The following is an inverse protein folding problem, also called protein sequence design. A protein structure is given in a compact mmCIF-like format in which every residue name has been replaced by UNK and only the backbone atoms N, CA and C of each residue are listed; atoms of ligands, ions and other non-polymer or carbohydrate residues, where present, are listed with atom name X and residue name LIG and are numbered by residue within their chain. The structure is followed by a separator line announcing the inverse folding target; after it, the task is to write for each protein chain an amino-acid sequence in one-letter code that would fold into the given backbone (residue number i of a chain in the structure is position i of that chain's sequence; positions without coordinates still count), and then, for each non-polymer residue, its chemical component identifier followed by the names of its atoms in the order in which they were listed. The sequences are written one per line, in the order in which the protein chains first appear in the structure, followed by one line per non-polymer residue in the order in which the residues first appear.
data_IF_248923380497
#
_entry.id   IF_248923380497
#
_cell.length_a   1.000
_cell.length_b   1.000
_cell.length_c   1.000
_cell.angle_alpha   90.00
_cell.angle_beta   90.00
_cell.angle_gamma   90.00
#
_symmetry.space_group_name_H-M   'P 1'
#
loop_
_entity.id
_entity.type
_entity.pdbx_description
1 polymer ?
#
# COMPACT_ATOMS: atom_id res chain seq x y z
N UNK A 1 15.41 -42.04 -7.56
CA UNK A 1 15.52 -41.09 -7.31
C UNK A 1 14.43 -39.87 -7.67
N UNK A 2 13.36 -40.62 -8.64
CA UNK A 2 12.53 -39.73 -8.13
C UNK A 2 11.11 -39.24 -7.36
N UNK A 3 11.02 -40.28 -6.34
CA UNK A 3 10.11 -40.13 -4.88
C UNK A 3 10.84 -38.99 -4.09
N UNK A 4 11.73 -38.52 -4.01
CA UNK A 4 12.66 -37.91 -3.18
C UNK A 4 11.92 -36.50 -3.63
N UNK A 5 12.22 -35.76 -4.98
CA UNK A 5 11.29 -34.68 -5.70
C UNK A 5 9.80 -34.87 -5.08
N UNK A 6 9.22 -36.21 -5.55
CA UNK A 6 7.80 -36.06 -5.46
C UNK A 6 7.21 -35.15 -4.09
N UNK A 7 7.42 -35.89 -2.94
CA UNK A 7 7.02 -35.69 -1.73
C UNK A 7 6.72 -34.09 -1.19
N UNK A 8 7.98 -33.31 -1.26
CA UNK A 8 8.03 -31.83 -1.46
C UNK A 8 7.16 -31.35 -2.33
N UNK A 9 7.09 -31.17 -3.84
CA UNK A 9 5.87 -30.66 -4.80
C UNK A 9 4.50 -31.01 -4.25
N UNK A 10 4.08 -32.13 -3.77
CA UNK A 10 2.95 -32.85 -3.31
C UNK A 10 2.48 -31.46 -2.05
N UNK A 11 3.29 -31.61 -1.07
CA UNK A 11 2.57 -30.58 -0.06
C UNK A 11 3.16 -29.29 -0.13
N UNK A 12 3.82 -28.46 -0.92
CA UNK A 12 3.40 -27.77 -1.64
C UNK A 12 2.37 -27.22 -2.28
N UNK A 13 1.85 -28.50 -3.57
CA UNK A 13 0.79 -27.99 -3.64
C UNK A 13 -0.29 -27.91 -2.51
N UNK A 14 -0.05 -28.72 -1.73
CA UNK A 14 -1.74 -28.80 -0.87
C UNK A 14 -1.54 -27.13 -0.24
N UNK A 15 -0.12 -26.78 0.41
CA UNK A 15 -0.17 -25.43 1.01
C UNK A 15 -0.32 -24.41 0.09
N UNK A 16 -0.11 -24.41 -1.11
CA UNK A 16 -0.20 -22.96 -1.43
C UNK A 16 -1.65 -23.13 -2.07
N UNK A 17 -2.10 -24.33 -2.31
CA UNK A 17 -3.80 -24.51 -2.55
C UNK A 17 -4.71 -24.27 -1.63
N UNK A 18 -4.12 -24.62 -0.70
CA UNK A 18 -5.14 -24.03 0.76
C UNK A 18 -4.91 -22.45 1.23
N UNK A 19 -4.39 -21.91 0.45
CA UNK A 19 -3.92 -20.55 0.68
C UNK A 19 -4.50 -19.71 -0.92
N UNK A 20 -4.96 -20.75 -2.14
CA UNK A 20 -5.78 -20.06 -3.36
C UNK A 20 -4.28 -19.41 -3.81
N UNK A 21 -3.16 -19.93 -3.79
CA UNK A 21 -2.25 -20.19 -4.78
C UNK A 21 -1.61 -21.19 -5.28
N UNK A 22 -0.92 -21.04 -6.87
CA UNK A 22 -0.81 -21.86 -7.62
C UNK A 22 0.73 -21.92 -7.79
N UNK A 23 1.97 -22.81 -8.38
CA UNK A 23 3.05 -22.61 -8.08
C UNK A 23 3.25 -23.27 -9.06
N UNK A 24 3.69 -22.81 -10.76
CA UNK A 24 4.00 -23.83 -11.89
C UNK A 24 5.26 -25.02 -11.56
N UNK A 25 6.10 -24.68 -10.56
CA UNK A 25 7.29 -25.40 -11.20
C UNK A 25 8.25 -25.62 -10.10
N UNK A 26 9.55 -26.36 -10.31
CA UNK A 26 10.81 -26.22 -9.13
C UNK A 26 11.37 -25.19 -9.71
N UNK A 27 12.12 -24.08 -10.63
CA UNK A 27 12.00 -22.94 -11.18
C UNK A 27 11.69 -21.85 -10.14
N UNK A 28 10.19 -21.43 -10.04
CA UNK A 28 9.35 -20.84 -9.42
C UNK A 28 9.11 -20.91 -7.79
N UNK A 29 9.89 -22.40 -7.45
CA UNK A 29 9.89 -22.39 -6.02
C UNK A 29 11.19 -22.09 -5.66
N UNK A 30 12.32 -22.14 -6.14
CA UNK A 30 13.57 -21.47 -6.07
C UNK A 30 13.86 -20.13 -5.95
N UNK A 31 13.22 -19.27 -6.63
CA UNK A 31 13.04 -17.73 -6.92
C UNK A 31 12.09 -17.55 -6.18
N UNK A 32 10.57 -17.71 -5.66
CA UNK A 32 10.07 -17.05 -4.64
C UNK A 32 11.16 -17.77 -3.72
N UNK A 33 11.86 -18.42 -2.89
CA UNK A 33 12.14 -18.69 -1.81
C UNK A 33 13.27 -17.57 -1.80
N UNK A 34 13.98 -17.33 -2.59
CA UNK A 34 14.85 -16.15 -2.69
C UNK A 34 14.42 -14.53 -1.94
N UNK A 35 13.14 -14.16 -2.22
CA UNK A 35 12.43 -13.06 -2.33
C UNK A 35 12.31 -12.94 -0.60
N UNK A 36 13.24 -11.65 -0.47
CA UNK A 36 13.75 -10.94 1.01
C UNK A 36 12.62 -9.56 0.77
N UNK A 37 12.08 -8.83 0.08
CA UNK A 37 11.63 -8.03 -0.23
C UNK A 37 10.24 -8.02 -0.78
N UNK A 38 8.93 -7.35 -0.24
CA UNK A 38 7.86 -7.44 -0.89
C UNK A 38 7.36 -5.88 -1.47
N UNK A 39 6.71 -5.44 -2.49
CA UNK A 39 5.71 -4.24 -2.91
C UNK A 39 4.78 -4.27 -2.14
N UNK A 40 3.84 -3.40 -1.54
CA UNK A 40 2.33 -3.57 -1.35
C UNK A 40 2.11 -1.80 -1.63
N UNK A 41 0.73 -2.07 -2.27
CA UNK A 41 0.25 -0.66 -2.73
C UNK A 41 -0.37 -0.46 -0.93
N UNK A 42 -0.54 0.75 -0.95
CA UNK A 42 -1.55 1.32 0.69
C UNK A 42 -2.67 1.46 0.89
N UNK A 43 -3.26 0.70 -0.33
CA UNK A 43 -4.84 0.63 -0.72
C UNK A 43 -4.74 -1.42 0.21
N UNK A 44 -3.46 -2.35 0.13
CA UNK A 44 -3.78 -3.46 0.73
C UNK A 44 -3.46 -3.51 2.10
N UNK A 45 -3.49 -2.59 2.52
CA UNK A 45 -3.06 -2.56 4.38
C UNK A 45 -4.43 -1.37 4.83
N UNK A 46 -4.64 -0.27 3.65
CA UNK A 46 -6.11 0.81 4.22
C UNK A 46 -6.71 0.32 3.23
N UNK A 47 -7.48 -0.65 2.90
CA UNK A 47 -8.77 -0.67 2.16
C UNK A 47 -9.93 0.20 2.68
N UNK A 48 -11.00 0.40 1.96
CA UNK A 48 -11.58 1.45 1.92
C UNK A 48 -12.73 1.39 3.50
N UNK A 49 -13.29 0.61 4.11
CA UNK A 49 -13.66 0.29 5.31
C UNK A 49 -12.73 0.86 6.52
N UNK A 50 -11.00 0.75 6.06
CA UNK A 50 -10.25 1.19 7.17
C UNK A 50 -10.07 2.69 7.32
N UNK A 51 -10.23 3.40 6.27
CA UNK A 51 -10.36 4.79 5.99
C UNK A 51 -11.67 5.69 6.48
N UNK A 52 -11.61 6.43 7.12
CA UNK A 52 -12.53 7.07 7.94
C UNK A 52 -12.26 8.88 7.79
N UNK A 53 -13.62 9.27 7.10
CA UNK A 53 -13.94 11.02 7.41
C UNK A 53 -14.64 11.11 8.76
N UNK A 54 -13.96 11.89 9.28
CA UNK A 54 -14.54 12.12 10.68
C UNK A 54 -15.69 13.35 10.57
N UNK A 55 -14.99 14.39 9.62
CA UNK A 55 -15.70 15.94 9.45
C UNK A 55 -14.96 16.73 8.32
N UNK A 56 -15.83 17.43 8.21
CA UNK A 56 -15.62 19.00 7.84
C UNK A 56 -15.63 20.14 7.96
N UNK A 57 -14.51 20.75 7.75
CA UNK A 57 -14.72 22.17 8.33
C UNK A 57 -14.20 23.05 6.92
N UNK A 58 -15.24 24.18 6.94
CA UNK A 58 -15.02 25.45 5.94
C UNK A 58 -14.90 26.76 6.65
N UNK A 59 -13.58 27.21 6.04
CA UNK A 59 -13.04 28.61 6.63
C UNK A 59 -14.08 29.63 5.54
N UNK A 60 -14.08 31.31 6.57
CA UNK A 60 -15.07 31.97 5.73
C UNK A 60 -16.08 32.29 5.50
N UNK A 61 -17.48 31.40 5.77
CA UNK A 61 -18.38 30.74 5.27
C UNK A 61 -18.34 30.35 3.94
N UNK A 62 -17.14 29.66 3.55
CA UNK A 62 -17.42 28.74 2.22
C UNK A 62 -18.20 27.82 2.10
N UNK A 63 -19.11 27.61 0.87
CA UNK A 63 -19.87 26.45 1.15
C UNK A 63 -19.31 25.09 0.98
N UNK A 64 -19.65 24.28 1.91
CA UNK A 64 -19.58 22.93 1.85
C UNK A 64 -19.55 21.79 0.73
N UNK A 65 -20.60 22.34 0.08
CA UNK A 65 -20.85 21.27 -0.99
C UNK A 65 -20.03 21.78 -2.20
N UNK A 66 -19.25 23.04 -2.32
CA UNK A 66 -18.23 22.77 -3.39
C UNK A 66 -17.21 22.21 -2.67
N UNK A 67 -16.93 22.61 -1.72
CA UNK A 67 -15.71 22.09 -0.97
C UNK A 67 -15.57 20.37 -0.80
N UNK A 68 -16.39 19.75 -0.82
CA UNK A 68 -17.42 18.23 -0.96
C UNK A 68 -16.37 17.63 -2.32
N UNK A 69 -16.93 18.42 -3.36
CA UNK A 69 -16.89 18.45 -4.76
C UNK A 69 -15.72 18.78 -6.02
N UNK A 70 -15.13 19.85 -5.14
CA UNK A 70 -13.28 20.33 -5.26
C UNK A 70 -12.69 18.88 -4.91
N UNK A 71 -12.77 18.60 -3.62
CA UNK A 71 -11.80 17.75 -3.25
C UNK A 71 -12.30 16.41 -3.70
N UNK A 72 -13.59 15.56 -3.52
CA UNK A 72 -13.63 14.53 -4.36
C UNK A 72 -13.14 14.51 -5.89
N UNK A 73 -13.31 15.42 -6.57
CA UNK A 73 -12.95 15.65 -8.14
C UNK A 73 -11.47 15.16 -8.06
N UNK A 74 -10.18 15.67 -7.06
CA UNK A 74 -9.27 15.77 -7.40
C UNK A 74 -8.90 14.10 -6.65
N UNK A 75 -9.15 14.10 -5.48
CA UNK A 75 -9.07 12.84 -4.51
C UNK A 75 -9.33 11.38 -5.29
N UNK A 76 -10.67 11.30 -5.62
CA UNK A 76 -11.28 10.28 -6.79
C UNK A 76 -10.43 10.14 -7.79
N UNK A 77 -9.66 11.25 -8.55
CA UNK A 77 -8.82 10.16 -9.95
C UNK A 77 -7.29 10.53 -9.02
N UNK A 78 -6.57 10.70 -8.40
CA UNK A 78 -5.20 10.90 -7.69
C UNK A 78 -5.19 10.03 -6.69
N UNK A 79 -5.97 9.59 -5.91
CA UNK A 79 -5.39 8.47 -4.79
C UNK A 79 -6.01 7.89 -4.43
N UNK A 80 -5.96 6.77 -4.54
CA UNK A 80 -6.91 5.39 -4.68
C UNK A 80 -6.94 4.95 -3.45
N UNK A 81 -6.28 4.99 -2.58
CA UNK A 81 -6.81 4.84 -0.81
C UNK A 81 -7.79 5.81 -0.17
N UNK A 82 -7.92 7.11 -0.96
CA UNK A 82 -9.22 8.27 -0.42
C UNK A 82 -10.12 8.02 -1.05
N UNK A 83 -10.10 7.45 -2.29
CA UNK A 83 -10.88 7.50 -3.49
C UNK A 83 -12.39 7.14 -3.15
N UNK A 84 -12.55 6.16 -2.38
CA UNK A 84 -13.97 5.31 -1.83
C UNK A 84 -14.92 6.37 -0.94
N UNK A 85 -13.27 6.84 0.09
CA UNK A 85 -14.15 7.67 1.55
C UNK A 85 -14.79 8.81 0.44
N UNK A 86 -13.59 9.16 -0.65
CA UNK A 86 -14.80 10.74 -0.92
C UNK A 86 -15.96 10.71 -2.05
N UNK A 87 -15.83 9.48 -2.53
CA UNK A 87 -16.77 9.03 -3.64
C UNK A 87 -17.84 9.03 -2.84
N UNK A 88 -18.40 8.08 -1.74
CA UNK A 88 -19.37 8.26 -0.90
C UNK A 88 -20.24 9.56 -0.58
N UNK A 89 -19.33 10.91 -0.56
CA UNK A 89 -20.01 11.98 -0.16
C UNK A 89 -20.84 12.87 -1.26
N UNK A 90 -20.51 12.01 -2.52
CA UNK A 90 -21.19 12.15 -3.79
C UNK A 90 -22.55 11.31 -4.39
N UNK A 91 -22.62 9.86 -2.99
CA UNK A 91 -23.38 9.23 -3.50
C UNK A 91 -22.66 8.17 -5.33
N UNK A 92 -21.52 8.07 -4.28
CA UNK A 92 -20.60 7.29 -5.77
C UNK A 92 -21.16 7.82 -6.88
N UNK A 93 -21.57 9.33 -7.55
CA UNK A 93 -21.84 9.97 -8.50
C UNK A 93 -20.96 10.55 -9.34
N UNK A 94 -19.86 9.52 -10.35
CA UNK A 94 -19.18 10.01 -11.23
C UNK A 94 -19.41 11.45 -11.61
N UNK A 95 -20.36 11.54 -12.25
CA UNK A 95 -21.09 12.61 -13.27
C UNK A 95 -21.18 13.85 -12.54
N UNK A 96 -21.09 13.89 -11.67
CA UNK A 96 -21.30 15.23 -10.41
C UNK A 96 -19.67 15.72 -10.65
N UNK A 97 -18.67 14.65 -10.51
CA UNK A 97 -17.44 15.60 -10.25
C UNK A 97 -16.59 16.36 -11.45
N UNK A 98 -15.69 17.38 -11.11
CA UNK A 98 -15.45 18.32 -12.22
C UNK A 98 -14.09 17.61 -12.95
N UNK A 99 -14.27 18.14 -13.96
CA UNK A 99 -12.88 17.32 -15.14
C UNK A 99 -11.34 18.42 -14.19
N UNK A 100 -10.53 17.62 -14.33
CA UNK A 100 -9.34 17.95 -14.00
C UNK A 100 -9.02 18.50 -14.98
N UNK A 101 -7.98 19.71 -14.96
CA UNK A 101 -7.18 20.36 -16.25
C UNK A 101 -5.42 20.40 -15.05
N UNK A 102 -4.38 19.81 -15.91
CA UNK A 102 -3.67 19.65 -15.59
C UNK A 102 -2.83 19.27 -14.38
N UNK A 103 -3.58 18.48 -14.02
CA UNK A 103 -3.31 17.56 -12.17
C UNK A 103 -2.10 17.44 -11.83
N UNK A 104 -1.48 17.58 -10.95
CA UNK A 104 -0.13 17.66 -10.48
C UNK A 104 -0.14 16.81 -9.35
N UNK A 105 0.76 15.99 -8.92
CA UNK A 105 1.24 15.20 -8.03
C UNK A 105 2.20 15.97 -7.14
N UNK A 106 1.93 16.45 -5.78
CA UNK A 106 3.57 16.76 -5.48
C UNK A 106 3.73 15.76 -3.89
N UNK A 107 4.40 14.76 -4.22
CA UNK A 107 4.57 13.54 -3.44
C UNK A 107 4.91 13.77 -2.18
N UNK A 108 4.25 13.28 -1.30
CA UNK A 108 4.55 13.03 0.26
C UNK A 108 3.56 14.52 0.95
N UNK A 109 2.68 15.23 0.16
CA UNK A 109 2.14 16.22 0.22
C UNK A 109 0.61 17.28 -0.01
N UNK A 110 0.61 16.65 -1.22
CA UNK A 110 -0.53 17.03 -1.93
C UNK A 110 -0.94 16.90 -3.27
N UNK A 111 -2.00 16.93 -3.47
CA UNK A 111 -2.38 17.60 -5.39
C UNK A 111 -2.60 18.82 -5.83
N UNK A 112 -2.63 19.36 -6.83
CA UNK A 112 -3.12 20.12 -7.61
C UNK A 112 -3.76 20.19 -8.50
N UNK A 113 -4.28 20.97 -9.29
CA UNK A 113 -5.58 21.30 -10.48
C UNK A 113 -6.06 22.45 -10.62
N UNK A 114 -6.19 22.07 -12.06
CA UNK A 114 -7.14 23.32 -12.55
C UNK A 114 -8.44 22.92 -12.29
N UNK A 115 -9.85 23.16 -12.27
CA UNK A 115 -11.29 22.96 -12.57
C UNK A 115 -12.00 24.89 -12.45
N UNK A 116 -12.70 24.69 -13.17
CA UNK A 116 -13.18 26.01 -13.80
C UNK A 116 -12.43 27.37 -14.01
N UNK A 117 -11.16 27.41 -14.50
CA UNK A 117 -10.17 28.21 -13.86
C UNK A 117 -9.40 28.69 -12.65
N UNK A 118 -10.06 27.91 -11.85
CA UNK A 118 -9.81 28.29 -10.80
C UNK A 118 -8.49 26.88 -9.93
N UNK A 119 -7.57 27.75 -9.32
CA UNK A 119 -6.07 26.50 -8.95
C UNK A 119 -6.88 26.27 -7.97
N UNK A 120 -6.77 24.83 -7.65
CA UNK A 120 -7.26 24.02 -6.65
C UNK A 120 -6.07 23.27 -5.80
N UNK A 121 -5.75 23.38 -4.33
CA UNK A 121 -4.70 22.74 -4.28
C UNK A 121 -5.49 21.66 -3.14
N UNK A 122 -4.97 21.02 -2.72
CA UNK A 122 -5.21 19.72 -1.73
C UNK A 122 -4.32 18.91 -0.74
N UNK A 123 -3.85 18.83 0.26
CA UNK A 123 -2.57 18.45 0.85
C UNK A 123 -2.97 18.86 2.24
N UNK A 124 -1.58 18.28 2.56
CA UNK A 124 -1.10 17.98 4.32
C UNK A 124 -1.19 19.78 4.34
N UNK A 125 -0.66 20.28 5.97
CA UNK A 125 -0.24 21.56 6.04
C UNK A 125 0.96 22.23 5.70
N UNK A 126 1.79 20.80 5.29
CA UNK A 126 2.99 21.37 5.12
C UNK A 126 3.32 21.89 3.22
N UNK A 127 2.04 21.14 2.41
CA UNK A 127 1.32 21.78 1.27
C UNK A 127 1.06 23.14 1.64
N UNK A 128 -0.41 23.81 1.95
CA UNK A 128 -0.53 24.92 2.56
C UNK A 128 0.51 25.99 2.28
N UNK A 129 1.74 25.48 3.16
CA UNK A 129 2.74 26.15 3.59
C UNK A 129 4.06 26.48 2.18
N UNK A 130 4.11 26.00 1.13
CA UNK A 130 4.51 25.33 0.15
C UNK A 130 4.00 26.51 -1.25
N UNK A 131 2.65 26.38 -0.62
CA UNK A 131 2.54 27.19 -1.68
C UNK A 131 1.61 28.87 -0.96
N UNK A 132 1.88 29.05 0.01
CA UNK A 132 1.90 30.51 0.42
C UNK A 132 0.37 30.56 0.82
N UNK A 133 -0.08 29.43 0.72
CA UNK A 133 -1.70 29.81 1.67
C UNK A 133 -2.11 29.87 3.22
N UNK A 134 -2.30 31.02 3.71
CA UNK A 134 -2.68 30.68 5.20
C UNK A 134 -3.66 29.74 5.47
N UNK A 135 -3.33 29.58 6.54
CA UNK A 135 -3.91 28.20 7.05
C UNK A 135 -3.97 28.79 8.73
N UNK A 136 -5.08 28.11 9.16
CA UNK A 136 -5.73 27.91 10.98
C UNK A 136 -4.10 27.57 11.50
N UNK A 137 -4.00 27.71 12.89
CA UNK A 137 -3.05 27.58 13.77
C UNK A 137 -3.12 26.21 13.86
N UNK A 138 -2.03 25.74 14.40
CA UNK A 138 -1.62 24.05 14.77
C UNK A 138 -2.68 24.15 15.98
N UNK A 139 -2.87 25.18 16.82
CA UNK A 139 -3.82 24.69 18.19
C UNK A 139 -5.45 24.22 17.56
N UNK A 140 -5.79 24.91 16.32
CA UNK A 140 -7.12 24.87 15.48
C UNK A 140 -6.87 23.13 14.93
N UNK A 141 -6.08 23.05 14.86
CA UNK A 141 -5.78 21.90 13.94
C UNK A 141 -5.83 20.74 15.21
N UNK A 142 -5.26 20.54 15.66
CA UNK A 142 -5.26 19.66 16.96
C UNK A 142 -6.14 19.47 17.64
N UNK A 143 -7.38 20.80 17.51
CA UNK A 143 -8.62 20.41 18.77
C UNK A 143 -9.26 19.62 17.33
N UNK A 144 -9.24 19.31 15.97
CA UNK A 144 -10.18 18.52 15.43
C UNK A 144 -9.70 17.57 15.46
N UNK A 145 -8.28 17.15 15.35
CA UNK A 145 -7.33 15.78 14.65
C UNK A 145 -6.97 15.13 15.99
N UNK A 146 -7.15 15.68 17.06
CA UNK A 146 -7.09 15.26 18.57
C UNK A 146 -5.45 14.59 18.69
N UNK A 147 -5.16 15.90 18.75
CA UNK A 147 -3.47 15.93 18.77
C UNK A 147 -2.99 14.77 18.12
N UNK A 148 -3.08 14.44 16.89
CA UNK A 148 -2.41 13.90 16.10
C UNK A 148 -2.88 11.78 15.21
N UNK A 149 -3.92 12.05 16.22
CA UNK A 149 -4.38 10.47 16.02
C UNK A 149 -5.45 10.50 14.97
N UNK A 150 -5.65 11.71 13.92
CA UNK A 150 -6.83 12.00 12.95
C UNK A 150 -5.86 12.98 12.15
N UNK A 151 -5.31 12.43 10.81
CA UNK A 151 -4.87 13.91 9.77
C UNK A 151 -5.96 14.44 9.16
N UNK A 152 -5.39 15.83 8.96
CA UNK A 152 -5.99 16.98 8.09
C UNK A 152 -5.49 17.08 7.40
N UNK A 153 -6.56 16.80 5.67
CA UNK A 153 -6.19 17.74 4.62
C UNK A 153 -6.65 18.64 4.23
N UNK A 154 -6.41 19.71 3.93
CA UNK A 154 -6.80 21.12 3.63
C UNK A 154 -6.88 20.90 2.13
N UNK A 155 -7.52 21.85 2.08
CA UNK A 155 -8.36 22.58 0.44
C UNK A 155 -8.04 24.07 0.15
N UNK A 156 -7.86 24.54 -0.67
CA UNK A 156 -7.27 25.75 -1.02
C UNK A 156 -8.05 26.25 -2.24
N UNK A 157 -8.43 27.30 -2.73
CA UNK A 157 -8.94 27.64 -4.01
C UNK A 157 -8.33 29.32 -3.96
N UNK A 158 -7.53 29.12 -5.21
CA UNK A 158 -7.17 30.13 -6.24
C UNK A 158 -6.45 31.06 -4.79
N UNK A 159 -5.64 30.59 -3.81
CA UNK A 159 -4.61 30.67 -3.25
C UNK A 159 -5.35 31.14 -2.07
N UNK A 160 -6.69 31.08 -1.37
CA UNK A 160 -6.97 30.68 0.40
C UNK A 160 -7.61 29.65 0.48
N UNK A 161 -7.37 29.53 1.69
CA UNK A 161 -7.79 28.39 2.59
C UNK A 161 -9.32 28.35 2.61
N UNK A 162 -10.19 27.33 1.66
CA UNK A 162 -11.20 26.94 1.35
C UNK A 162 -12.18 26.22 2.51
N UNK A 163 -11.28 24.84 3.24
CA UNK A 163 -11.56 24.04 4.38
C UNK A 163 -10.49 23.35 4.74
N UNK A 164 -10.75 22.14 5.18
CA UNK A 164 -10.15 21.15 6.19
C UNK A 164 -11.16 19.82 6.17
N UNK A 165 -10.30 18.46 5.93
CA UNK A 165 -11.71 17.22 5.90
C UNK A 165 -10.40 16.43 6.96
N UNK A 166 -11.10 15.56 7.80
CA UNK A 166 -10.41 15.16 8.78
C UNK A 166 -10.83 13.54 8.80
N UNK A 167 -10.07 12.87 8.89
CA UNK A 167 -9.56 11.45 7.93
C UNK A 167 -8.82 10.88 9.32
N UNK A 168 -8.69 9.78 9.46
CA UNK A 168 -8.31 8.03 10.34
C UNK A 168 -8.25 6.81 9.64
N UNK A 169 -6.87 6.41 9.73
CA UNK A 169 -6.96 5.46 9.05
C UNK A 169 -6.56 3.85 10.23
N UNK A 170 -7.51 3.12 9.95
CA UNK A 170 -7.41 2.10 11.03
C UNK A 170 -6.72 0.75 10.74
N UNK A 171 -6.65 -0.09 11.21
CA UNK A 171 -5.90 -1.50 11.10
C UNK A 171 -7.07 -2.04 10.24
N UNK A 172 -6.61 -2.63 9.51
CA UNK A 172 -7.10 -3.91 8.92
C UNK A 172 -6.64 -5.53 9.39
N UNK A 173 -7.23 -6.44 9.82
CA UNK A 173 -7.33 -7.61 10.30
C UNK A 173 -6.52 -8.29 9.61
N UNK A 174 -6.90 -8.26 7.78
CA UNK A 174 -5.75 -9.18 7.01
C UNK A 174 -4.41 -8.83 6.98
N UNK A 175 -4.72 -7.50 7.04
CA UNK A 175 -3.04 -6.60 6.65
C UNK A 175 -2.35 -6.64 8.04
N UNK A 176 -2.93 -6.85 9.01
CA UNK A 176 -2.49 -7.09 10.23
C UNK A 176 -1.76 -8.46 10.49
N UNK A 177 -2.31 -9.71 10.09
CA UNK A 177 -1.76 -10.85 10.03
C UNK A 177 -0.52 -11.25 8.62
N UNK A 178 -1.17 -10.26 8.02
CA UNK A 178 0.12 -10.43 6.63
C UNK A 178 1.49 -9.75 7.09
N UNK A 179 1.06 -8.48 7.81
CA UNK A 179 2.74 -7.84 8.20
C UNK A 179 3.30 -8.77 9.12
N UNK A 180 2.89 -9.00 10.30
CA UNK A 180 3.47 -10.31 11.18
C UNK A 180 3.80 -11.45 10.81
N UNK A 181 2.97 -11.83 9.49
CA UNK A 181 3.19 -13.45 8.88
C UNK A 181 4.95 -12.52 7.97
N UNK A 182 5.23 -11.74 7.28
CA UNK A 182 6.41 -11.18 6.80
C UNK A 182 7.33 -11.14 7.49
N UNK A 183 6.87 -10.18 8.80
CA UNK A 183 8.11 -10.06 9.45
C UNK A 183 8.47 -11.36 10.88
N UNK A 184 7.75 -12.27 10.39
CA UNK A 184 8.54 -13.84 11.21
C UNK A 184 9.35 -14.26 10.26
N UNK A 185 9.03 -14.02 8.77
CA UNK A 185 10.09 -15.10 8.01
C UNK A 185 11.05 -14.31 7.44
N UNK A 186 11.62 -12.78 8.53
CA UNK A 186 12.80 -11.69 7.78
C UNK A 186 12.29 -11.08 6.49
N UNK A 187 11.29 -10.38 5.65
CA UNK A 187 10.90 -10.58 4.83
C UNK A 187 10.68 -9.29 4.73
N UNK A 188 10.93 -7.80 4.32
CA UNK A 188 11.34 -6.21 3.99
C UNK A 188 9.91 -5.75 3.59
N UNK A 189 9.00 -5.11 3.84
CA UNK A 189 7.76 -4.28 2.67
C UNK A 189 7.84 -3.19 2.66
N UNK A 190 7.91 -2.79 1.31
CA UNK A 190 7.70 -1.87 0.51
C UNK A 190 6.46 -1.03 0.20
N UNK A 191 6.33 -0.15 0.59
CA UNK A 191 4.44 0.30 0.72
C UNK A 191 4.71 1.58 -0.60
N UNK A 192 4.24 1.43 -1.84
CA UNK A 192 3.70 2.37 -2.61
C UNK A 192 2.38 3.00 -2.15
N UNK A 193 1.87 4.28 -2.08
CA UNK A 193 1.27 5.44 -2.28
C UNK A 193 1.46 7.03 -2.76
N UNK A 194 0.48 6.75 -3.54
CA UNK A 194 -0.69 8.40 -3.40
C UNK A 194 -0.85 9.64 -2.25
N UNK A 195 -1.49 8.67 -1.17
CA UNK A 195 -1.88 9.38 -0.28
C UNK A 195 -0.35 9.48 0.94
N UNK A 196 -0.47 11.14 0.75
CA UNK A 196 0.44 11.63 1.41
C UNK A 196 -0.06 12.00 2.77
N UNK A 197 -0.59 11.20 3.45
CA UNK A 197 -1.03 10.94 5.04
C UNK A 197 -0.41 9.70 5.13
N UNK A 198 -0.17 8.76 4.43
CA UNK A 198 0.41 7.29 4.83
C UNK A 198 1.90 7.68 4.73
N UNK A 199 2.41 7.58 5.84
CA UNK A 199 3.70 7.95 6.50
C UNK A 199 4.23 6.59 6.93
N UNK A 200 5.32 6.24 6.99
CA UNK A 200 6.20 4.89 7.58
C UNK A 200 5.66 5.51 9.22
N UNK A 201 6.08 6.33 9.96
CA UNK A 201 5.06 6.53 11.24
C UNK A 201 3.75 6.18 11.42
N UNK A 202 2.84 6.53 10.31
CA UNK A 202 1.58 5.94 10.53
C UNK A 202 1.53 4.48 10.50
N UNK A 203 2.09 3.81 9.45
CA UNK A 203 1.57 2.83 9.48
C UNK A 203 2.06 1.67 10.52
N UNK A 204 3.39 2.24 11.41
CA UNK A 204 4.08 2.04 12.30
C UNK A 204 3.03 1.99 13.41
N UNK A 205 2.61 3.06 14.07
CA UNK A 205 1.53 2.94 14.77
C UNK A 205 0.34 2.04 14.69
N UNK A 206 0.02 2.29 13.74
CA UNK A 206 -1.18 1.73 13.34
C UNK A 206 -1.22 0.34 13.78
N UNK A 207 -0.49 -0.67 13.11
CA UNK A 207 0.01 -1.89 12.91
C UNK A 207 1.12 -2.49 14.06
N UNK A 208 1.45 -1.75 15.22
CA UNK A 208 2.46 -1.93 15.86
C UNK A 208 3.76 -2.49 15.59
N UNK A 209 4.21 -1.75 13.92
CA UNK A 209 5.72 -2.18 14.03
C UNK A 209 6.31 -1.78 14.47
N UNK A 210 8.17 -2.79 14.17
CA UNK A 210 9.03 -2.35 14.33
C UNK A 210 10.01 -1.41 13.61
N UNK A 211 11.14 -0.23 14.08
CA UNK A 211 11.05 0.73 13.04
C UNK A 211 11.58 0.23 11.35
N UNK A 212 12.24 -1.04 11.39
CA UNK A 212 12.64 -1.53 10.22
C UNK A 212 11.95 -2.00 9.61
N UNK A 213 10.48 -2.63 10.15
CA UNK A 213 9.44 -3.72 9.17
C UNK A 213 8.95 -3.12 7.98
N UNK A 214 8.84 -1.86 8.23
CA UNK A 214 8.41 -1.15 6.80
C UNK A 214 8.91 0.23 6.23
N UNK A 215 8.93 0.42 4.83
CA UNK A 215 9.23 1.76 4.33
C UNK A 215 8.34 2.28 3.31
N UNK A 216 7.99 3.13 3.58
CA UNK A 216 7.08 4.02 2.58
C UNK A 216 8.24 4.79 1.54
N UNK A 217 8.08 4.38 0.27
CA UNK A 217 8.72 5.13 -1.06
C UNK A 217 8.77 6.16 -1.47
N UNK A 218 9.77 6.82 -1.53
CA UNK A 218 9.63 8.01 -2.30
C UNK A 218 9.29 8.25 -3.66
N UNK A 219 8.97 9.23 -4.24
CA UNK A 219 9.05 9.43 -5.40
C UNK A 219 9.90 8.97 -6.60
N UNK A 220 11.01 9.81 -6.33
CA UNK A 220 12.14 9.24 -6.74
C UNK A 220 11.84 7.56 -6.83
N UNK A 221 12.26 6.69 -5.76
CA UNK A 221 12.33 5.22 -5.30
C UNK A 221 11.13 4.54 -6.31
N UNK A 222 9.83 5.07 -6.23
CA UNK A 222 9.02 4.52 -7.14
C UNK A 222 9.25 5.24 -8.55
N UNK A 223 9.52 5.62 -9.16
CA UNK A 223 10.48 5.99 -10.60
C UNK A 223 11.23 5.00 -10.86
N UNK A 224 12.27 4.86 -10.08
CA UNK A 224 13.38 3.73 -10.26
C UNK A 224 13.01 2.56 -10.72
N UNK A 225 11.84 2.17 -9.53
CA UNK A 225 11.01 0.52 -9.52
C UNK A 225 10.38 0.79 -11.21
N UNK A 226 10.20 1.30 -11.77
CA UNK A 226 8.78 1.65 -12.83
C UNK A 226 9.31 1.12 -14.14
N UNK A 227 10.46 0.92 -14.44
CA UNK A 227 11.46 0.49 -15.69
C UNK A 227 11.48 -0.70 -15.07
N UNK A 228 11.99 -1.56 -13.82
CA UNK A 228 12.02 -2.97 -13.59
C UNK A 228 10.64 -3.97 -13.36
N UNK A 229 9.20 -2.54 -12.95
CA UNK A 229 8.40 -3.71 -12.74
C UNK A 229 7.43 -3.77 -14.57
N UNK A 230 7.85 -3.07 -15.17
CA UNK A 230 6.94 -3.03 -16.66
C UNK A 230 8.16 -4.11 -17.15
N UNK A 231 9.25 -4.68 -17.15
CA UNK A 231 9.61 -5.83 -17.60
C UNK A 231 9.60 -7.11 -16.82
N UNK A 232 8.75 -7.13 -15.77
CA UNK A 232 8.43 -8.39 -15.16
C UNK A 232 7.19 -8.33 -15.35
N UNK A 233 6.21 -7.50 -16.50
CA UNK A 233 4.83 -7.69 -16.68
C UNK A 233 5.15 -8.37 -18.30
N UNK A 234 6.45 -8.79 -19.10
CA UNK A 234 6.93 -9.93 -19.76
C UNK A 234 7.37 -10.92 -19.45
N UNK A 235 8.20 -11.40 -18.14
CA UNK A 235 8.64 -12.12 -17.67
C UNK A 235 7.44 -13.42 -17.31
N UNK A 236 7.86 -14.96 -17.21
CA UNK A 236 6.94 -15.58 -17.19
C UNK A 236 6.31 -15.73 -15.44
N UNK A 237 5.31 -16.25 -15.42
CA UNK A 237 4.95 -15.84 -13.90
C UNK A 237 5.24 -16.49 -13.23
N UNK A 238 5.65 -16.50 -11.91
CA UNK A 238 6.11 -17.39 -10.75
C UNK A 238 5.19 -18.13 -10.06
N UNK A 239 3.91 -17.62 -9.96
CA UNK A 239 3.14 -17.87 -8.89
C UNK A 239 1.57 -17.17 -9.39
N UNK A 240 0.53 -17.91 -9.76
CA UNK A 240 -0.59 -17.36 -9.70
C UNK A 240 -1.30 -17.14 -8.16
N UNK A 241 -1.66 -16.13 -7.93
CA UNK A 241 -2.57 -16.29 -6.27
C UNK A 241 -4.33 -15.36 -6.66
N UNK A 242 -5.22 -15.95 -5.73
CA UNK A 242 -6.64 -15.22 -5.42
C UNK A 242 -6.71 -13.70 -5.86
N UNK A 243 -5.47 -13.02 -6.00
CA UNK A 243 -5.48 -11.78 -5.78
C UNK A 243 -5.61 -10.82 -4.37
N UNK A 244 -5.66 -11.85 -3.31
CA UNK A 244 -5.23 -11.02 -2.31
C UNK A 244 -3.99 -11.21 -1.35
N UNK A 245 -3.28 -10.12 -0.23
CA UNK A 245 -1.77 -10.07 -0.14
C UNK A 245 -1.82 -11.52 0.70
N UNK A 246 -2.77 -11.94 1.55
CA UNK A 246 -2.55 -13.26 1.99
C UNK A 246 -2.07 -14.78 1.41
N UNK A 247 -2.94 -14.61 0.05
CA UNK A 247 -2.55 -15.74 -0.95
C UNK A 247 -1.45 -15.51 -1.86
N UNK A 248 -1.14 -14.13 -1.89
CA UNK A 248 0.47 -14.55 -2.37
C UNK A 248 1.21 -14.95 -1.51
N UNK A 249 1.87 -14.25 0.08
CA UNK A 249 2.54 -14.37 0.58
C UNK A 249 2.25 -15.90 1.37
N UNK A 250 1.24 -16.69 1.38
CA UNK A 250 0.94 -17.52 2.07
C UNK A 250 1.74 -18.74 0.78
N UNK A 251 1.48 -18.28 -0.54
CA UNK A 251 2.05 -19.02 -1.70
C UNK A 251 3.78 -18.80 -1.69
N UNK A 252 4.23 -17.45 -1.29
CA UNK A 252 5.54 -17.43 -1.32
C UNK A 252 6.17 -18.40 -0.13
N UNK A 253 5.68 -18.44 1.32
CA UNK A 253 5.99 -18.92 2.18
C UNK A 253 6.10 -20.72 2.21
N UNK A 254 5.02 -21.22 1.35
CA UNK A 254 4.76 -22.42 0.86
C UNK A 254 6.14 -22.91 0.29
N UNK A 255 6.16 -21.80 -1.01
CA UNK A 255 7.43 -22.21 -1.57
C UNK A 255 8.92 -21.81 -0.80
N UNK A 256 8.97 -21.30 -0.10
CA UNK A 256 10.62 -21.03 1.02
C UNK A 256 10.42 -22.37 1.34
N UNK A 257 9.37 -22.82 2.19
CA UNK A 257 9.71 -24.08 2.92
C UNK A 257 10.14 -25.34 2.50
N UNK A 258 9.30 -25.48 0.77
CA UNK A 258 10.13 -26.31 0.05
C UNK A 258 11.20 -26.37 -0.12
N UNK A 259 11.90 -24.96 -0.57
CA UNK A 259 13.02 -24.92 -1.41
C UNK A 259 14.23 -25.09 0.24
N UNK A 260 13.76 -25.09 1.09
CA UNK A 260 14.66 -25.68 2.51
C UNK A 260 14.25 -27.37 2.41
N UNK A 261 13.33 -27.59 2.16
CA UNK A 261 12.93 -29.21 1.86
C UNK A 261 13.72 -29.73 1.27
N UNK A 262 13.57 -29.14 -0.15
CA UNK A 262 14.66 -29.82 -1.31
C UNK A 262 16.24 -29.85 -0.58
N UNK A 263 16.54 -28.64 -0.63
CA UNK A 263 17.91 -28.28 0.06
C UNK A 263 18.54 -29.41 1.37
N UNK A 264 17.56 -29.63 2.31
CA UNK A 264 17.85 -30.85 3.45
C UNK A 264 18.00 -32.35 2.85
N UNK A 265 17.05 -32.27 1.64
CA UNK A 265 16.95 -33.55 1.12
C UNK A 265 18.08 -33.60 0.44
N UNK A 266 18.51 -32.75 -0.57
CA UNK A 266 19.66 -33.11 -1.19
C UNK A 266 21.09 -33.01 -0.09
N UNK A 267 21.09 -32.72 0.64
CA UNK A 267 22.37 -32.61 2.17
C UNK A 267 22.24 -34.04 2.93
N UNK A 268 20.84 -34.87 2.62
CA UNK A 268 20.97 -35.67 3.34
C UNK A 268 21.68 -37.42 2.84
N UNK A 269 20.95 -36.95 1.22
CA UNK A 269 21.66 -37.68 -0.22
C UNK A 269 23.27 -37.97 -0.09
N UNK A 270 23.46 -36.39 -0.15
CA UNK A 270 25.14 -35.96 -0.23
C UNK A 270 26.26 -37.00 0.76
N UNK A 271 25.51 -36.67 1.84
CA UNK A 271 25.90 -37.72 3.38
C UNK A 271 25.89 -39.14 2.94
N UNK A 272 24.96 -39.75 2.64
CA UNK A 272 24.85 -41.11 2.54
C UNK A 272 25.06 -41.25 1.56
N UNK A 273 25.67 -40.67 0.41
CA UNK A 273 26.57 -41.31 -1.01
C UNK A 273 27.94 -41.51 -0.41
N UNK A 274 28.64 -40.69 0.36
CA UNK A 274 29.72 -40.74 0.74
C UNK A 274 29.76 -41.45 2.06
N UNK A 275 29.16 -41.67 2.80
CA UNK A 275 29.17 -42.90 3.81
C UNK A 275 28.65 -44.41 3.50
N UNK A 276 28.52 -44.20 1.92
CA UNK A 276 28.77 -45.53 0.88
C UNK A 276 29.76 -46.10 0.58
N UNK A 277 30.41 -44.78 0.34
CA UNK A 277 32.16 -45.13 -0.01
C UNK A 277 32.82 -45.78 1.43
N UNK A 278 32.73 -45.65 2.26
CA UNK A 278 33.96 -45.81 3.14
C UNK A 278 32.99 -47.44 4.16
N UNK A 279 32.46 -48.40 3.43
CA UNK A 279 31.88 -49.65 3.99
C UNK A 279 32.49 -50.24 2.28
#
# INVERSE_FOLDING_TARGET
SSLVYAMPALRLHRAASQVGAVIPGPSAIGELGRVNTILLSAKDLFPAACVRLHGIKTFEKERIDLAILYATSILAQQCDTLRDTFMTLVDNKKEVLYKLESPQTEPGFGFTAWIDHKRIIIGSREMMKRHDVEIPSMDYENKYTKNGERSAIYLAVSGKAFGMFIVSYAPDPTAQDLLESVGRAGISVLIQTEDFNITEPLVRATYNLPQTAVKVLSQSERSALTPHTAFLRESEGLMTHAGTCTSFIGGKQAAAQAAESEASACLVQKVSVFGGIAL
#
